data_IF_075139981933
#
_entry.id   IF_075139981933
#
_cell.length_a   1.000
_cell.length_b   1.000
_cell.length_c   1.000
_cell.angle_alpha   90.00
_cell.angle_beta   90.00
_cell.angle_gamma   90.00
#
_symmetry.space_group_name_H-M   'P 1'
#
loop_
_entity.id
_entity.type
_entity.pdbx_description
1 polymer ?
#
# COMPACT_ATOMS: atom_id res chain seq x y z
N UNK A 1 8.92 9.05 -2.61
CA UNK A 1 7.79 9.50 -2.70
C UNK A 1 7.53 10.97 -2.35
N UNK A 2 7.17 12.07 -3.17
CA UNK A 2 7.46 13.45 -2.80
C UNK A 2 6.71 14.05 -1.41
N UNK A 3 6.56 15.11 -1.22
CA UNK A 3 6.11 15.59 -0.07
C UNK A 3 4.39 15.92 -0.49
N UNK A 4 4.00 16.15 -1.33
CA UNK A 4 2.61 15.88 -1.51
C UNK A 4 2.26 14.50 -1.98
N UNK A 5 0.91 14.17 -1.15
CA UNK A 5 0.62 12.52 -1.00
C UNK A 5 -1.01 13.25 -1.35
N UNK A 6 -1.58 12.32 -2.12
CA UNK A 6 -2.78 11.23 -2.35
C UNK A 6 -3.61 10.45 -1.66
N UNK A 7 -4.86 10.84 -1.19
CA UNK A 7 -5.24 9.45 0.09
C UNK A 7 -7.00 10.02 -0.14
N UNK A 8 -7.48 9.33 -0.53
CA UNK A 8 -9.17 9.17 -0.64
C UNK A 8 -9.79 9.63 0.92
N UNK A 9 -10.12 10.95 1.31
CA UNK A 9 -11.20 10.52 2.84
C UNK A 9 -11.98 9.23 2.83
N UNK A 10 -12.23 9.30 4.55
CA UNK A 10 -12.80 7.79 5.18
C UNK A 10 -14.86 8.33 3.99
N UNK A 11 -14.74 8.18 3.24
CA UNK A 11 -16.17 7.83 2.93
C UNK A 11 -17.11 7.38 3.74
N UNK A 12 -18.65 7.76 2.96
CA UNK A 12 -19.91 7.17 4.27
C UNK A 12 -19.89 5.87 4.21
N UNK A 13 -19.66 5.30 3.21
CA UNK A 13 -19.95 4.02 2.66
C UNK A 13 -18.47 3.06 2.96
N UNK A 14 -17.15 3.71 3.69
CA UNK A 14 -16.02 2.83 3.65
C UNK A 14 -16.74 1.81 4.57
N UNK A 15 -16.31 0.48 4.42
CA UNK A 15 -16.69 -0.47 5.77
C UNK A 15 -15.53 -0.35 6.86
N UNK A 16 -14.32 0.48 6.63
CA UNK A 16 -13.90 0.63 8.01
C UNK A 16 -14.11 2.24 8.89
N UNK A 17 -15.09 2.92 8.16
CA UNK A 17 -16.09 3.82 8.87
C UNK A 17 -16.74 4.00 10.04
N UNK A 18 -15.82 4.28 11.09
CA UNK A 18 -16.46 4.39 12.55
C UNK A 18 -17.56 5.72 12.36
N UNK A 19 -18.07 6.02 13.43
CA UNK A 19 -18.98 6.96 14.06
C UNK A 19 -18.13 7.92 14.83
N UNK A 20 -17.25 8.62 14.22
CA UNK A 20 -16.25 9.41 14.47
C UNK A 20 -16.44 10.72 13.55
N UNK A 21 -16.25 12.08 13.22
CA UNK A 21 -16.64 13.51 12.36
C UNK A 21 -15.89 12.84 11.97
N UNK A 22 -14.55 13.17 12.19
CA UNK A 22 -13.47 13.75 11.46
C UNK A 22 -11.98 12.59 11.30
N UNK A 23 -12.40 11.13 11.16
CA UNK A 23 -11.43 10.06 11.35
C UNK A 23 -10.87 10.10 10.01
N UNK A 24 -8.90 10.10 10.30
CA UNK A 24 -8.61 9.63 9.29
C UNK A 24 -8.36 8.59 8.61
N UNK A 25 -7.83 8.57 6.98
CA UNK A 25 -7.37 7.20 6.44
C UNK A 25 -6.37 6.80 6.85
N UNK A 26 -6.73 5.23 6.95
CA UNK A 26 -5.54 4.27 7.83
C UNK A 26 -4.18 4.49 6.92
N UNK A 27 -4.47 4.26 5.46
CA UNK A 27 -3.00 4.63 4.81
C UNK A 27 -2.27 5.32 4.76
N UNK A 28 -2.84 6.98 5.18
CA UNK A 28 -2.33 8.35 5.77
C UNK A 28 -1.57 7.63 6.81
N UNK A 29 -1.92 7.22 7.38
CA UNK A 29 -1.46 7.17 8.92
C UNK A 29 -0.19 5.63 8.84
N UNK A 30 -0.03 4.66 7.87
CA UNK A 30 0.53 3.89 7.76
C UNK A 30 1.73 4.49 7.08
N UNK A 31 1.63 5.47 6.31
CA UNK A 31 2.42 5.87 5.71
C UNK A 31 3.72 6.61 6.82
N UNK A 32 3.21 7.15 7.50
CA UNK A 32 3.74 8.06 8.41
C UNK A 32 4.43 7.58 9.52
N UNK A 33 3.77 6.24 10.14
CA UNK A 33 4.50 5.58 11.06
C UNK A 33 5.60 4.76 9.93
N UNK A 34 5.64 4.29 9.19
CA UNK A 34 6.75 3.29 8.03
C UNK A 34 7.66 4.11 8.09
N UNK A 35 7.39 5.66 7.81
CA UNK A 35 8.14 6.23 7.35
C UNK A 35 9.07 6.85 8.66
N UNK A 36 8.59 6.43 9.72
CA UNK A 36 8.91 7.24 10.94
C UNK A 36 9.16 6.36 12.32
N UNK A 37 9.21 4.82 11.95
CA UNK A 37 9.44 3.91 13.23
C UNK A 37 9.92 2.66 12.43
N UNK A 38 10.62 1.74 13.48
CA UNK A 38 10.60 0.26 13.37
C UNK A 38 9.72 -0.16 13.63
N UNK A 39 9.42 -1.48 13.24
CA UNK A 39 8.81 -2.52 14.25
C UNK A 39 9.37 -2.81 15.47
N UNK A 40 8.23 -3.14 16.50
CA UNK A 40 8.17 -3.30 17.69
C UNK A 40 8.59 -1.54 18.64
N UNK A 41 8.83 -0.40 17.82
CA UNK A 41 8.68 1.12 18.12
C UNK A 41 7.63 1.70 18.73
N UNK A 42 7.44 2.10 19.89
CA UNK A 42 6.40 2.67 20.12
C UNK A 42 5.67 4.16 19.66
N UNK A 43 4.86 4.35 19.16
CA UNK A 43 3.90 5.29 18.85
C UNK A 43 3.13 5.94 19.48
N UNK A 44 2.63 6.74 20.24
CA UNK A 44 1.92 8.01 20.95
C UNK A 44 1.18 9.07 20.14
N UNK A 45 -0.35 8.16 20.32
CA UNK A 45 -1.44 9.62 19.79
C UNK A 45 -2.20 9.93 21.38
N UNK A 46 -2.02 11.55 21.53
CA UNK A 46 -2.63 12.10 22.52
C UNK A 46 -3.88 12.10 21.74
N UNK A 47 -4.41 12.38 21.10
CA UNK A 47 -5.88 12.77 20.22
C UNK A 47 -6.41 11.60 19.40
N UNK A 48 -6.22 10.53 19.88
CA UNK A 48 -6.96 8.98 19.43
C UNK A 48 -8.31 9.36 18.46
N UNK A 49 -9.30 9.87 18.96
CA UNK A 49 -10.48 9.78 18.37
C UNK A 49 -11.30 8.51 17.78
N UNK A 50 -10.59 8.33 16.68
CA UNK A 50 -11.50 6.82 15.78
C UNK A 50 -10.90 5.47 16.07
N UNK A 51 -9.43 5.74 16.72
CA UNK A 51 -8.32 4.80 16.95
C UNK A 51 -7.70 4.25 15.57
N UNK A 52 -7.92 5.32 14.68
CA UNK A 52 -7.27 4.94 13.46
C UNK A 52 -5.53 4.89 14.16
N UNK A 53 -5.19 5.52 14.76
CA UNK A 53 -3.21 5.23 14.69
C UNK A 53 -3.16 4.33 15.65
N UNK A 54 -3.78 3.80 16.54
CA UNK A 54 -3.68 1.96 16.90
C UNK A 54 -4.29 1.06 16.31
N UNK A 55 -5.29 1.06 15.30
CA UNK A 55 -5.45 -0.10 14.21
C UNK A 55 -4.61 -0.06 13.43
N UNK A 56 -3.88 0.98 13.08
CA UNK A 56 -3.01 1.11 12.05
C UNK A 56 -1.41 -0.11 12.92
N UNK A 57 -0.61 0.42 13.88
CA UNK A 57 -0.16 0.12 14.87
C UNK A 57 -0.22 -1.63 14.82
N UNK A 58 -1.50 -1.42 15.17
CA UNK A 58 -1.48 -3.38 15.95
C UNK A 58 -1.51 -4.05 14.12
N UNK A 59 -1.26 -3.64 12.96
CA UNK A 59 -0.89 -4.48 11.46
C UNK A 59 0.60 -3.89 11.67
N UNK A 60 0.74 -2.87 11.95
CA UNK A 60 2.46 -2.57 11.34
C UNK A 60 2.98 -3.38 12.52
N UNK A 61 2.99 -4.04 13.72
CA UNK A 61 3.62 -4.50 14.52
C UNK A 61 4.36 -3.40 15.62
N UNK A 62 3.92 -2.53 15.29
CA UNK A 62 4.04 -1.15 16.49
C UNK A 62 3.49 -1.72 17.56
N UNK A 63 3.87 -0.75 19.05
CA UNK A 63 3.08 -0.79 20.35
C UNK A 63 2.88 0.96 20.12
N UNK A 64 1.36 0.75 20.28
CA UNK A 64 0.26 1.85 19.92
C UNK A 64 0.36 2.49 21.51
N UNK A 65 0.20 3.83 21.70
CA UNK A 65 -0.51 4.34 23.13
C UNK A 65 -1.37 5.62 22.26
N UNK A 66 -2.82 5.57 22.65
CA UNK A 66 -3.44 6.07 22.40
C UNK A 66 -4.27 7.08 23.34
N UNK A 67 -4.84 8.33 23.52
CA UNK A 67 -5.16 9.13 24.63
C UNK A 67 -6.20 10.25 23.91
N UNK A 68 -7.25 9.36 24.42
CA UNK A 68 -8.65 9.89 23.93
C UNK A 68 -9.63 10.77 25.28
N UNK A 69 -10.12 11.78 25.38
CA UNK A 69 -11.31 12.14 26.49
C UNK A 69 -12.54 11.73 26.24
N UNK A 70 -12.91 11.75 25.25
CA UNK A 70 -14.34 11.17 24.72
C UNK A 70 -14.72 9.75 25.44
N UNK A 71 -15.44 9.15 26.64
CA UNK A 71 -15.72 7.74 26.37
C UNK A 71 -15.97 6.99 25.34
N UNK A 72 -16.59 7.65 24.90
CA UNK A 72 -17.54 6.84 23.60
C UNK A 72 -16.67 6.59 22.35
N UNK A 73 -15.72 7.27 22.40
CA UNK A 73 -14.75 7.24 21.17
C UNK A 73 -13.97 6.30 21.54
N UNK A 74 -13.41 6.17 23.09
CA UNK A 74 -12.48 5.40 23.64
C UNK A 74 -13.22 3.78 23.37
N UNK A 75 -14.17 3.75 24.09
CA UNK A 75 -15.01 2.43 23.50
C UNK A 75 -15.47 1.78 22.23
N UNK A 76 -15.65 3.29 21.39
CA UNK A 76 -15.34 3.01 19.85
C UNK A 76 -14.15 2.28 19.44
N UNK A 77 -13.14 2.82 20.14
CA UNK A 77 -11.58 2.09 19.35
C UNK A 77 -11.28 0.81 19.64
N UNK A 78 -11.95 1.16 21.36
CA UNK A 78 -11.20 -0.71 21.80
C UNK A 78 -12.10 -1.72 21.19
N UNK A 79 -13.43 -1.64 20.50
CA UNK A 79 -14.39 -2.18 19.59
C UNK A 79 -13.71 -2.69 18.29
N UNK A 80 -13.03 -1.35 17.74
CA UNK A 80 -13.03 -1.51 16.66
C UNK A 80 -11.39 -2.83 16.51
N UNK A 81 -10.39 -2.25 17.16
CA UNK A 81 -9.18 -3.00 17.51
C UNK A 81 -9.62 -4.60 18.10
N UNK A 82 -11.01 -4.61 18.57
CA UNK A 82 -11.41 -5.75 18.00
C UNK A 82 -11.39 -7.11 16.70
N UNK A 83 -11.89 -6.43 16.36
CA UNK A 83 -12.59 -6.70 14.98
C UNK A 83 -11.15 -7.18 13.92
N UNK A 84 -11.72 -7.92 13.42
CA UNK A 84 -11.12 -8.68 12.11
C UNK A 84 -10.22 -7.04 11.38
N UNK A 85 -8.92 -7.78 10.79
CA UNK A 85 -8.62 -6.54 9.97
C UNK A 85 -8.79 -7.19 8.46
N UNK A 86 -9.37 -6.51 7.69
CA UNK A 86 -10.37 -6.84 6.29
C UNK A 86 -8.70 -5.67 5.13
N UNK A 87 -8.03 -5.46 5.25
CA UNK A 87 -6.84 -4.21 4.53
C UNK A 87 -7.29 -2.80 5.03
N UNK A 88 -6.57 -2.10 4.54
CA UNK A 88 -6.82 -0.61 4.78
C UNK A 88 -7.40 0.09 3.93
N UNK A 89 -8.43 1.72 4.49
CA UNK A 89 -9.57 1.83 4.07
C UNK A 89 -8.71 3.28 2.58
N UNK A 90 -8.03 3.09 2.65
CA UNK A 90 -7.15 4.14 1.48
C UNK A 90 -5.62 3.69 1.30
N UNK A 91 -5.73 4.27 -0.11
CA UNK A 91 -3.94 4.17 -0.70
C UNK A 91 -3.39 5.11 -1.30
N UNK A 92 -2.05 5.45 -1.64
CA UNK A 92 -1.83 6.74 -2.40
C UNK A 92 -1.49 6.11 -3.82
N UNK A 93 -2.57 6.57 -4.87
CA UNK A 93 -2.51 5.79 -5.62
C UNK A 93 -1.11 6.03 -6.54
N UNK A 94 0.25 6.42 -6.22
CA UNK A 94 1.77 6.47 -7.17
C UNK A 94 2.25 5.25 -6.17
N UNK A 95 1.66 4.52 -5.20
CA UNK A 95 2.13 3.09 -4.81
C UNK A 95 1.81 1.42 -5.81
N UNK A 96 0.70 1.67 -6.68
CA UNK A 96 0.14 0.61 -7.66
C UNK A 96 1.26 1.11 -8.67
N UNK A 97 1.95 2.22 -8.85
CA UNK A 97 2.71 2.00 -10.18
C UNK A 97 4.34 1.36 -10.23
N UNK A 98 4.17 0.76 -11.30
CA UNK A 98 5.65 -0.09 -11.46
C UNK A 98 6.47 0.49 -12.42
N UNK A 99 7.76 1.24 -11.40
CA UNK A 99 8.39 1.56 -12.49
C UNK A 99 9.08 1.34 -13.31
N UNK A 100 9.70 1.93 -14.33
CA UNK A 100 10.06 1.76 -16.03
C UNK A 100 11.14 2.12 -15.92
N UNK A 101 12.18 2.56 -15.34
CA UNK A 101 13.52 3.28 -15.44
C UNK A 101 14.66 1.77 -14.89
N UNK A 102 13.69 0.91 -14.18
CA UNK A 102 14.34 -0.37 -13.59
C UNK A 102 15.22 -1.24 -14.78
N UNK A 103 16.27 -0.60 -15.29
CA UNK A 103 16.92 -2.22 -16.40
C UNK A 103 17.40 -3.03 -16.18
N UNK A 104 18.12 -3.17 -15.09
CA UNK A 104 18.54 -4.29 -14.35
C UNK A 104 17.78 -5.04 -14.04
N UNK A 105 17.25 -6.40 -14.01
CA UNK A 105 16.77 -7.50 -14.31
C UNK A 105 16.23 -7.73 -12.08
N UNK A 106 17.80 -8.25 -11.98
CA UNK A 106 18.30 -8.12 -10.22
C UNK A 106 17.87 -7.15 -9.81
N UNK A 107 18.18 -5.96 -10.08
CA UNK A 107 17.54 -4.78 -8.97
C UNK A 107 15.77 -4.14 -9.54
N UNK A 108 15.38 -4.78 -10.19
CA UNK A 108 13.96 -4.67 -10.47
C UNK A 108 13.51 -5.77 -10.04
N UNK A 109 13.75 -6.85 -9.74
CA UNK A 109 12.91 -8.25 -8.88
C UNK A 109 13.14 -7.78 -7.45
N UNK A 110 14.01 -7.15 -7.32
CA UNK A 110 14.52 -6.53 -5.61
C UNK A 110 14.15 -5.82 -4.97
N UNK A 111 13.72 -4.72 -5.86
CA UNK A 111 12.62 -3.65 -5.70
C UNK A 111 11.27 -3.56 -6.25
N UNK A 112 10.66 -4.87 -6.77
CA UNK A 112 9.27 -5.35 -6.63
C UNK A 112 8.88 -6.54 -5.62
N UNK A 113 10.22 -7.24 -5.28
CA UNK A 113 9.14 -7.95 -3.53
C UNK A 113 9.19 -6.91 -2.39
N UNK A 114 10.53 -5.77 -2.16
CA UNK A 114 10.70 -5.15 -1.84
C UNK A 114 9.06 -3.77 -1.56
N UNK A 115 8.72 -3.47 -2.54
CA UNK A 115 7.73 -2.48 -2.72
C UNK A 115 6.71 -3.67 -2.50
N UNK A 116 6.38 -4.70 -2.74
CA UNK A 116 5.32 -5.16 -2.36
C UNK A 116 5.09 -5.61 -0.49
N UNK A 117 6.13 -6.12 -0.27
CA UNK A 117 6.47 -6.38 1.18
C UNK A 117 6.14 -4.65 2.29
N UNK A 118 6.71 -3.67 2.03
CA UNK A 118 6.57 -2.44 2.27
C UNK A 118 5.28 -1.46 2.26
N UNK A 119 4.92 -1.49 1.07
CA UNK A 119 4.00 -0.57 0.64
C UNK A 119 2.01 -1.47 0.20
N UNK A 120 2.50 -2.61 -0.03
CA UNK A 120 0.81 -2.86 -0.39
C UNK A 120 0.84 -4.65 0.21
N UNK A 121 1.30 -4.59 1.80
CA UNK A 121 0.99 -5.73 2.40
C UNK A 121 -0.38 -6.01 2.93
N UNK A 122 -0.97 -4.23 3.36
CA UNK A 122 -2.28 -4.22 3.42
C UNK A 122 -3.64 -3.63 2.57
N UNK A 123 -2.92 -4.26 1.40
CA UNK A 123 -3.68 -3.68 0.56
C UNK A 123 -4.35 -4.65 -0.83
N UNK A 124 -4.36 -5.34 -0.28
CA UNK A 124 -4.63 -6.36 -1.21
C UNK A 124 -5.24 -6.17 -2.50
N UNK A 125 -6.08 -5.12 -2.75
CA UNK A 125 -7.05 -5.12 -4.48
C UNK A 125 -5.70 -4.32 -4.76
N UNK A 126 -5.25 -3.54 -4.36
CA UNK A 126 -3.49 -2.72 -5.12
C UNK A 126 -2.50 -3.64 -5.22
N UNK A 127 -2.06 -4.76 -4.42
CA UNK A 127 -1.41 -5.64 -4.89
C UNK A 127 -1.73 -6.16 -6.15
N UNK A 128 -2.87 -7.04 -6.05
CA UNK A 128 -3.31 -7.42 -7.53
C UNK A 128 -3.04 -6.81 -8.39
N UNK A 129 -3.22 -5.80 -8.95
CA UNK A 129 -3.61 -4.58 -9.26
C UNK A 129 -2.12 -4.48 -9.76
N UNK A 130 -1.23 -4.23 -9.06
CA UNK A 130 0.46 -3.90 -9.39
C UNK A 130 0.97 -5.34 -9.53
N UNK A 131 0.86 -6.42 -9.31
CA UNK A 131 1.05 -8.10 -9.55
C UNK A 131 0.57 -7.70 -11.34
N UNK A 132 -0.53 -7.69 -11.57
CA UNK A 132 -0.87 -7.90 -12.95
C UNK A 132 0.18 -6.72 -13.87
N UNK A 133 0.16 -5.37 -13.45
CA UNK A 133 0.86 -4.45 -14.55
C UNK A 133 2.18 -4.78 -13.70
N UNK A 134 3.09 -5.65 -13.15
CA UNK A 134 4.04 -6.15 -13.37
C UNK A 134 4.42 -6.98 -14.32
N UNK A 135 3.59 -8.17 -14.57
CA UNK A 135 2.81 -9.50 -15.65
C UNK A 135 3.31 -8.29 -16.98
N UNK A 136 2.26 -7.88 -17.13
CA UNK A 136 2.05 -6.82 -18.36
C UNK A 136 3.59 -6.01 -18.65
N UNK A 137 4.01 -5.61 -18.71
CA UNK A 137 5.47 -4.44 -18.27
C UNK A 137 6.79 -5.68 -18.81
N UNK A 138 6.52 -6.75 -17.49
CA UNK A 138 7.93 -7.80 -17.18
C UNK A 138 7.58 -9.13 -17.04
N UNK A 139 7.20 -9.67 -18.06
CA UNK A 139 6.71 -10.91 -18.22
C UNK A 139 7.94 -12.06 -18.37
N UNK A 140 7.65 -13.41 -17.60
CA UNK A 140 8.66 -13.81 -17.18
C UNK A 140 8.78 -14.54 -18.36
N UNK A 141 8.15 -14.84 -19.86
CA UNK A 141 8.38 -15.18 -21.11
C UNK A 141 8.45 -14.20 -21.79
N UNK A 142 9.91 -14.24 -22.62
CA UNK A 142 9.74 -12.65 -23.62
C UNK A 142 8.58 -12.58 -25.15
N UNK A 143 7.40 -11.78 -24.66
CA UNK A 143 6.91 -11.84 -25.49
C UNK A 143 7.42 -11.99 -27.15
N UNK A 144 6.77 -13.14 -28.18
CA UNK A 144 6.80 -13.05 -29.43
C UNK A 144 6.89 -12.36 -30.38
N UNK A 145 7.74 -12.05 -30.97
CA UNK A 145 7.95 -10.43 -31.77
C UNK A 145 7.01 -9.97 -32.54
N UNK A 146 6.34 -9.51 -32.23
CA UNK A 146 4.92 -9.29 -33.27
C UNK A 146 5.09 -8.84 -34.80
N UNK A 147 6.39 -8.69 -35.31
CA UNK A 147 6.78 -8.48 -36.21
C UNK A 147 8.28 -9.16 -36.33
N UNK A 148 8.51 -9.92 -37.12
CA UNK A 148 10.07 -10.21 -37.84
C UNK A 148 10.49 -8.66 -37.98
N UNK A 149 12.36 -8.64 -37.24
CA UNK A 149 12.98 -7.89 -37.89
C UNK A 149 13.21 -7.85 -39.35
N UNK A 150 13.69 -6.82 -39.68
CA UNK A 150 14.34 -6.39 -41.26
C UNK A 150 15.32 -7.55 -41.42
N UNK A 151 16.08 -7.87 -40.44
CA UNK A 151 17.19 -8.79 -40.54
C UNK A 151 17.12 -9.93 -40.56
N UNK A 152 16.27 -10.47 -40.03
CA UNK A 152 15.42 -11.65 -39.60
C UNK A 152 14.75 -11.97 -41.07
N UNK A 153 13.97 -10.98 -41.88
CA UNK A 153 13.19 -11.20 -43.11
C UNK A 153 14.15 -11.30 -44.12
N UNK A 154 15.68 -10.42 -44.02
CA UNK A 154 16.35 -10.69 -44.93
C UNK A 154 17.00 -12.13 -44.40
N UNK A 155 17.26 -12.65 -44.12
CA UNK A 155 17.81 -14.11 -44.50
C UNK A 155 17.08 -15.62 -44.64
N UNK A 156 15.74 -15.15 -44.29
CA UNK A 156 14.82 -15.84 -44.84
C UNK A 156 14.52 -15.75 -46.64
N UNK A 157 15.17 -14.65 -47.24
CA UNK A 157 15.35 -14.08 -48.60
C UNK A 157 16.63 -14.60 -48.78
N UNK A 158 17.62 -15.17 -48.42
CA UNK A 158 18.56 -15.72 -49.06
C UNK A 158 18.38 -17.28 -49.47
N UNK A 159 18.50 -17.28 -50.72
CA UNK A 159 17.87 -18.37 -51.70
C UNK A 159 19.06 -18.09 -52.55
#
# INVERSE_FOLDING_TARGET
PGDVWEFSHVHYCNYNRQNHPTQKPEGLVERMILASSSEGSLVLDPFLGSGTTLRVCQQLNRVGVGIELNPDYVKMSKERLQKEFVGFDSIDPRMERVPLDLRNESIRKAYLENHKHWFLRGHENALSDFERSVEALYPDKPKEPIQMTLLEKKEQYKT
#
